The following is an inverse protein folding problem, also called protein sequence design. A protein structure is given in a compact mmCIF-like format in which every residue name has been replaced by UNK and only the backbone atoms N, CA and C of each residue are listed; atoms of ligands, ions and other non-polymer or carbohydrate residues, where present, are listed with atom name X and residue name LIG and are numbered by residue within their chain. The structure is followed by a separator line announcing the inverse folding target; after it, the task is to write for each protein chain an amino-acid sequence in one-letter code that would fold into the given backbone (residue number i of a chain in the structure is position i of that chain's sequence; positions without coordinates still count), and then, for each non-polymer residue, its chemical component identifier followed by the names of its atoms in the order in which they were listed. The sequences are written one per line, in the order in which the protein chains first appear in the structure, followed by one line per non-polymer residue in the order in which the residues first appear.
data_IF_030022045572
#
_entry.id   IF_030022045572
#
_cell.length_a   1.000
_cell.length_b   1.000
_cell.length_c   1.000
_cell.angle_alpha   90.00
_cell.angle_beta   90.00
_cell.angle_gamma   90.00
#
_symmetry.space_group_name_H-M   'P 1'
#
loop_
_entity.id
_entity.type
_entity.pdbx_description
1 polymer ?
#
# COMPACT_ATOMS: atom_id res chain seq x y z
N UNK A 1 4.87 8.66 -19.37
CA UNK A 1 5.01 9.40 -18.38
C UNK A 1 4.68 7.93 -17.56
N UNK A 2 6.58 7.46 -17.30
CA UNK A 2 6.48 6.44 -15.90
C UNK A 2 7.60 6.65 -15.63
N UNK A 3 7.36 7.73 -14.14
CA UNK A 3 7.96 7.84 -12.90
C UNK A 3 8.41 6.70 -12.62
N UNK A 4 9.33 6.33 -11.42
CA UNK A 4 9.81 5.17 -11.31
C UNK A 4 8.83 4.93 -10.26
N UNK A 5 7.44 3.66 -10.20
CA UNK A 5 7.08 3.73 -9.16
C UNK A 5 7.43 3.12 -8.06
N UNK A 6 6.28 3.18 -6.53
CA UNK A 6 6.98 3.00 -5.38
C UNK A 6 5.73 2.23 -4.24
N UNK A 7 6.20 2.22 -3.65
CA UNK A 7 5.24 1.31 -2.36
C UNK A 7 5.69 2.00 -1.41
N UNK A 8 4.68 2.65 -0.26
CA UNK A 8 5.25 2.12 1.13
C UNK A 8 5.04 0.50 2.01
N UNK A 9 5.78 0.51 2.44
CA UNK A 9 5.16 -0.81 3.02
C UNK A 9 5.35 -1.40 4.48
N UNK A 10 4.12 -1.92 5.08
CA UNK A 10 3.86 -2.12 6.49
C UNK A 10 4.37 -3.25 6.58
N UNK A 11 5.08 -3.80 7.15
CA UNK A 11 6.24 -4.50 7.54
C UNK A 11 5.84 -5.68 9.21
N UNK A 12 5.36 -4.56 10.16
CA UNK A 12 4.87 -5.11 11.40
C UNK A 12 4.32 -3.28 12.02
N UNK A 13 3.46 -4.07 13.26
CA UNK A 13 2.96 -2.57 14.13
C UNK A 13 3.55 -2.15 14.49
N UNK A 14 4.08 -0.55 14.59
CA UNK A 14 4.70 0.45 15.28
C UNK A 14 6.20 0.72 14.38
N UNK A 15 6.33 -0.83 13.59
CA UNK A 15 7.72 0.12 12.36
C UNK A 15 7.46 0.90 11.50
N UNK A 16 8.32 1.77 11.23
CA UNK A 16 7.87 2.71 10.25
C UNK A 16 7.90 1.79 8.65
N UNK A 17 7.02 2.73 7.89
CA UNK A 17 6.77 2.49 6.22
C UNK A 17 8.11 2.37 5.48
N UNK A 18 8.24 1.79 4.75
CA UNK A 18 9.61 1.13 3.68
C UNK A 18 8.98 1.57 2.45
N UNK A 19 9.94 2.79 2.03
CA UNK A 19 9.74 2.94 0.89
C UNK A 19 10.41 1.99 -0.06
N UNK A 20 9.70 1.21 -1.02
CA UNK A 20 10.07 -0.08 -1.72
C UNK A 20 9.69 0.23 -3.46
N UNK A 21 10.72 0.25 -3.92
CA UNK A 21 10.66 0.61 -5.44
C UNK A 21 9.31 -0.55 -6.34
N UNK A 22 8.56 -0.39 -6.94
CA UNK A 22 7.74 -1.33 -7.39
C UNK A 22 8.12 -1.56 -9.58
N UNK A 23 7.84 -2.27 -9.53
CA UNK A 23 7.93 -3.03 -10.60
C UNK A 23 6.83 -3.49 -11.58
N UNK A 24 6.62 -2.70 -12.68
CA UNK A 24 4.62 -2.73 -12.75
C UNK A 24 5.07 -3.66 -14.35
N UNK A 25 4.31 -5.00 -14.35
CA UNK A 25 3.85 -5.70 -15.58
C UNK A 25 2.46 -5.01 -16.23
N UNK A 26 2.23 -4.95 -17.40
CA UNK A 26 0.97 -5.00 -18.00
C UNK A 26 -0.23 -5.77 -16.95
N UNK A 27 -1.74 -4.85 -16.90
CA UNK A 27 -2.37 -5.70 -16.02
C UNK A 27 -3.22 -6.52 -17.24
N UNK A 28 -2.92 -7.89 -16.46
CA UNK A 28 -3.86 -8.94 -16.90
C UNK A 28 -5.43 -8.39 -17.67
N UNK A 29 -6.24 -9.16 -18.57
CA UNK A 29 -7.15 -8.46 -18.91
C UNK A 29 -8.53 -8.61 -17.95
N UNK A 30 -9.21 -7.28 -18.33
CA UNK A 30 -10.14 -7.14 -16.86
C UNK A 30 -9.50 -6.27 -15.57
N UNK A 31 -8.03 -5.96 -16.12
CA UNK A 31 -7.56 -4.76 -14.87
C UNK A 31 -7.10 -3.63 -15.45
N UNK A 32 -6.67 -2.62 -14.93
CA UNK A 32 -6.14 -1.74 -15.17
C UNK A 32 -4.85 -0.63 -14.39
N UNK A 33 -3.82 -0.72 -14.56
CA UNK A 33 -2.94 0.46 -14.33
C UNK A 33 -3.70 1.75 -14.17
N UNK A 34 -3.51 1.97 -12.39
CA UNK A 34 -3.94 3.71 -12.18
C UNK A 34 -2.37 4.50 -11.77
N UNK A 35 -2.66 5.53 -12.25
CA UNK A 35 -1.37 6.36 -11.60
C UNK A 35 -2.10 7.16 -10.36
N UNK A 36 -1.37 6.96 -9.14
CA UNK A 36 -1.33 7.63 -7.67
C UNK A 36 -1.55 8.90 -7.45
N UNK A 37 -2.41 9.62 -7.74
CA UNK A 37 -1.94 11.09 -7.30
C UNK A 37 -2.26 11.14 -5.93
N UNK A 38 -3.08 10.66 -5.18
CA UNK A 38 -2.64 11.08 -3.46
C UNK A 38 -3.46 9.76 -3.14
N UNK A 39 -3.87 9.57 -1.49
CA UNK A 39 -4.04 8.23 -0.50
C UNK A 39 -4.84 8.57 0.64
N UNK A 40 -5.62 8.79 0.88
CA UNK A 40 -6.12 8.77 2.46
C UNK A 40 -5.95 8.49 3.32
N UNK A 41 -5.60 8.79 4.48
CA UNK A 41 -5.38 8.07 5.76
C UNK A 41 -6.49 8.19 6.62
N UNK A 42 -7.25 6.65 6.78
CA UNK A 42 -8.49 6.30 7.36
C UNK A 42 -8.25 6.04 9.10
N UNK A 43 -8.90 6.09 9.84
CA UNK A 43 -9.07 5.27 11.05
C UNK A 43 -8.57 4.02 11.06
N UNK A 44 -8.49 3.27 9.81
CA UNK A 44 -8.50 1.60 9.57
C UNK A 44 -6.85 1.24 9.17
N UNK A 45 -6.69 2.13 9.02
CA UNK A 45 -4.80 2.89 8.58
C UNK A 45 -4.21 2.48 9.93
N UNK A 46 -4.70 3.49 10.47
CA UNK A 46 -4.03 3.90 11.94
C UNK A 46 -4.46 2.31 13.23
N UNK A 47 -5.54 1.94 12.88
CA UNK A 47 -5.66 0.60 13.54
C UNK A 47 -4.86 -0.50 13.26
N UNK A 48 -4.07 -0.71 12.11
CA UNK A 48 -3.61 -1.48 11.82
C UNK A 48 -1.84 -1.39 11.93
N UNK A 49 -1.78 -0.02 12.17
CA UNK A 49 0.28 0.67 12.46
C UNK A 49 0.35 0.71 13.74
N UNK A 50 -0.83 1.41 14.77
CA UNK A 50 -0.76 1.19 16.04
C UNK A 50 -1.56 0.27 16.57
N UNK A 51 -2.28 -0.01 17.01
CA UNK A 51 -3.12 -0.89 17.47
C UNK A 51 -3.18 -2.15 17.23
N UNK A 52 -2.53 -2.84 16.46
CA UNK A 52 -2.35 -4.21 16.02
C UNK A 52 -3.82 -4.63 15.63
N UNK A 53 -4.50 -4.07 14.93
CA UNK A 53 -5.94 -4.44 14.49
C UNK A 53 -4.93 -6.14 13.14
N UNK A 54 -5.88 -6.93 13.47
CA UNK A 54 -5.41 -8.03 12.41
C UNK A 54 -6.13 -7.95 11.02
N UNK A 55 -4.62 -7.93 10.21
CA UNK A 55 -5.26 -7.81 9.11
C UNK A 55 -5.65 -8.83 8.14
N UNK A 56 -6.37 -8.91 7.18
CA UNK A 56 -7.27 -9.93 6.41
C UNK A 56 -5.99 -11.03 5.58
N UNK A 57 -4.54 -10.25 5.59
CA UNK A 57 -3.88 -10.49 4.59
C UNK A 57 -2.32 -10.96 5.63
N UNK A 58 -1.53 -11.85 5.39
CA UNK A 58 -0.52 -11.55 5.99
C UNK A 58 0.23 -10.35 5.72
N UNK A 59 1.80 -10.09 6.66
CA UNK A 59 2.74 -9.29 6.15
C UNK A 59 3.56 -9.94 5.45
N UNK A 60 4.43 -9.08 4.34
CA UNK A 60 4.37 -7.45 4.61
C UNK A 60 2.90 -7.11 3.40
N UNK A 61 2.37 -5.83 3.51
CA UNK A 61 1.04 -5.30 2.95
C UNK A 61 1.82 -3.94 2.40
N UNK A 62 0.96 -3.36 1.75
CA UNK A 62 0.81 -1.74 1.34
C UNK A 62 -0.46 -1.51 1.55
N UNK A 63 -0.50 -0.94 2.73
CA UNK A 63 -1.77 -0.10 2.71
C UNK A 63 -2.18 1.05 2.05
N UNK A 64 -3.87 1.18 2.35
CA UNK A 64 -4.45 2.42 1.68
C UNK A 64 -5.05 2.03 0.88
N UNK A 65 -6.48 2.57 1.11
CA UNK A 65 -7.38 2.41 0.27
C UNK A 65 -8.87 3.61 -0.17
N UNK A 66 -8.42 4.44 -0.21
CA UNK A 66 -8.79 5.54 -0.17
C UNK A 66 -8.15 6.54 -1.32
N UNK A 67 -8.07 6.02 -2.39
CA UNK A 67 -7.39 6.55 -3.57
C UNK A 67 -8.05 7.61 -4.78
#
# INVERSE_FOLDING_TARGET
MTTAAYSWVFSAPGEPLQRTPLTLSPPPPGQVTVEIAGCGVCHTDLGYYYDGVKTNRALPLVLGHEI
#
